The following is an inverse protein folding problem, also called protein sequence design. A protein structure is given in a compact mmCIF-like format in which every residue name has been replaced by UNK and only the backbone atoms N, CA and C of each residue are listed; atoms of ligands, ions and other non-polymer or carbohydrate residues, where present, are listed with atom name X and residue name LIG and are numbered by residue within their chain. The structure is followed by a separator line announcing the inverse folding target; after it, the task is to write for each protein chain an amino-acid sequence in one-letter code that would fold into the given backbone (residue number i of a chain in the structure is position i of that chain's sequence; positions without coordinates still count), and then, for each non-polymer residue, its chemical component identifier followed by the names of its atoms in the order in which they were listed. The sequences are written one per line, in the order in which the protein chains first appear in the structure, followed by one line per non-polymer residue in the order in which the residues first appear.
data_IF_325966720350
#
_entry.id   IF_325966720350
#
_cell.length_a   1.000
_cell.length_b   1.000
_cell.length_c   1.000
_cell.angle_alpha   90.00
_cell.angle_beta   90.00
_cell.angle_gamma   90.00
#
_symmetry.space_group_name_H-M   'P 1'
#
loop_
_entity.id
_entity.type
_entity.pdbx_description
1 polymer ?
#
# COMPACT_ATOMS: atom_id res chain seq x y z
N UNK A 1 19.62 5.58 12.91
CA UNK A 1 18.49 6.01 11.81
C UNK A 1 17.50 7.19 12.52
N UNK A 2 18.16 8.17 11.61
CA UNK A 2 16.52 9.29 12.41
C UNK A 2 15.69 9.13 11.36
N UNK A 3 14.47 8.55 12.72
CA UNK A 3 13.01 8.85 12.08
C UNK A 3 12.57 9.92 11.24
N UNK A 4 12.64 10.36 9.94
CA UNK A 4 12.04 11.79 9.84
C UNK A 4 10.37 11.80 10.80
N UNK A 5 10.40 12.67 11.29
CA UNK A 5 9.24 13.18 12.11
C UNK A 5 7.53 13.10 11.41
N UNK A 6 7.56 13.30 9.65
CA UNK A 6 5.94 12.12 9.41
C UNK A 6 5.98 12.09 8.24
N UNK A 7 7.40 10.52 7.97
CA UNK A 7 7.25 9.81 6.87
C UNK A 7 6.38 8.83 6.81
N UNK A 8 5.53 9.28 5.66
CA UNK A 8 4.76 8.02 4.86
C UNK A 8 4.34 7.00 5.53
N UNK A 9 3.63 6.22 5.59
CA UNK A 9 3.34 4.57 5.78
C UNK A 9 2.31 4.23 4.63
N UNK A 10 2.83 3.16 3.91
CA UNK A 10 2.24 2.51 2.99
C UNK A 10 1.70 1.54 3.31
N UNK A 11 0.61 1.27 3.03
CA UNK A 11 -0.40 0.23 2.95
C UNK A 11 -0.69 -0.74 1.50
N UNK A 12 -0.30 -2.14 2.06
CA UNK A 12 -0.56 -2.95 1.32
C UNK A 12 -1.08 -4.04 1.02
N UNK A 13 -1.76 -4.86 -0.12
CA UNK A 13 -1.90 -6.43 0.05
C UNK A 13 -1.49 -6.87 0.26
N UNK A 14 -1.80 -8.37 0.44
CA UNK A 14 -0.81 -9.54 0.71
C UNK A 14 -0.26 -10.00 -0.32
N UNK A 15 -0.25 -9.60 -1.64
CA UNK A 15 0.07 -10.06 -2.99
C UNK A 15 1.30 -10.61 -3.09
N UNK A 16 2.12 -11.23 -3.70
CA UNK A 16 3.51 -11.75 -3.66
C UNK A 16 4.59 -10.61 -3.87
N UNK A 17 3.90 -9.70 -4.69
CA UNK A 17 4.90 -8.62 -5.12
C UNK A 17 5.20 -7.79 -4.25
N UNK A 18 4.32 -7.64 -3.38
CA UNK A 18 4.11 -6.41 -2.34
C UNK A 18 4.87 -6.92 -0.86
N UNK A 19 4.65 -8.55 -0.57
CA UNK A 19 5.78 -8.81 0.24
C UNK A 19 7.00 -9.25 0.16
N UNK A 20 7.59 -8.70 -1.12
CA UNK A 20 8.88 -9.12 -1.97
C UNK A 20 9.77 -8.14 -0.34
N UNK A 21 10.89 -8.84 -0.14
CA UNK A 21 11.82 -8.44 1.18
C UNK A 21 12.22 -7.13 0.05
N UNK A 22 12.76 -7.28 -1.29
CA UNK A 22 13.63 -6.65 -1.96
C UNK A 22 12.86 -4.66 -1.75
N UNK A 23 11.38 -5.47 -2.50
CA UNK A 23 10.76 -3.77 -2.05
C UNK A 23 10.43 -3.53 -0.60
N UNK A 24 10.63 -4.37 0.13
CA UNK A 24 10.10 -3.46 1.67
C UNK A 24 11.98 -2.59 1.98
N UNK A 25 12.58 -3.44 1.70
CA UNK A 25 14.14 -2.85 1.67
C UNK A 25 14.30 -1.45 0.98
N UNK A 26 13.53 -1.00 -0.25
CA UNK A 26 14.00 -0.41 -1.15
C UNK A 26 13.16 0.97 -0.34
N UNK A 27 11.65 0.61 -0.11
CA UNK A 27 11.43 1.49 0.86
C UNK A 27 11.98 1.56 2.06
N UNK A 28 12.09 1.45 2.98
CA UNK A 28 13.53 1.39 3.97
C UNK A 28 13.89 2.23 3.89
N UNK A 29 14.99 1.77 2.85
CA UNK A 29 16.53 2.31 2.72
C UNK A 29 16.45 3.63 2.38
N UNK A 30 15.74 3.96 0.67
CA UNK A 30 15.89 4.90 0.17
C UNK A 30 14.96 5.91 0.94
N UNK A 31 13.67 5.70 1.37
CA UNK A 31 12.58 6.75 1.41
C UNK A 31 12.60 6.76 2.87
N UNK A 32 12.76 5.90 3.95
CA UNK A 32 12.47 5.98 5.80
C UNK A 32 10.81 5.73 5.68
N UNK A 33 10.33 5.08 4.39
CA UNK A 33 8.74 4.90 4.38
C UNK A 33 8.18 3.04 4.70
N UNK A 34 6.89 3.23 5.83
CA UNK A 34 7.04 2.20 6.37
C UNK A 34 6.24 1.26 6.03
N UNK A 35 6.15 0.41 5.07
CA UNK A 35 5.24 -0.30 4.53
C UNK A 35 4.27 -1.26 5.57
N UNK A 36 3.01 -1.26 5.53
CA UNK A 36 2.42 -2.11 6.52
C UNK A 36 1.48 -2.70 5.63
N UNK A 37 1.04 -3.79 6.05
CA UNK A 37 0.44 -4.92 5.06
C UNK A 37 -1.32 -5.27 5.89
N UNK A 38 -2.31 -5.13 5.23
CA UNK A 38 -3.53 -5.39 5.31
C UNK A 38 -3.75 -6.77 6.47
N UNK A 39 -4.36 -6.68 7.25
CA UNK A 39 -4.83 -7.86 8.00
C UNK A 39 -5.67 -8.83 6.77
N UNK A 40 -5.28 -10.43 7.14
CA UNK A 40 -6.62 -11.16 6.37
C UNK A 40 -7.80 -10.97 6.51
N UNK A 41 -8.69 -11.18 5.67
CA UNK A 41 -10.16 -10.56 5.94
C UNK A 41 -10.74 -9.77 7.03
N UNK A 42 -10.27 -8.62 6.69
CA UNK A 42 -10.34 -6.76 6.96
C UNK A 42 -10.99 -6.28 5.54
N UNK A 43 -11.92 -6.74 4.87
CA UNK A 43 -12.51 -6.07 4.03
C UNK A 43 -12.70 -4.41 4.31
N UNK A 44 -12.87 -3.42 5.10
CA UNK A 44 -12.57 -2.33 5.81
C UNK A 44 -11.37 -1.36 5.19
N UNK A 45 -9.96 -2.01 5.25
CA UNK A 45 -8.87 -1.78 5.07
C UNK A 45 -8.57 -1.60 3.52
N UNK A 46 -9.44 -1.77 2.84
CA UNK A 46 -9.46 -2.05 1.29
C UNK A 46 -10.68 -1.31 0.39
N UNK A 47 -11.37 -0.89 1.26
CA UNK A 47 -12.52 -0.15 0.15
C UNK A 47 -12.18 1.39 -0.29
N UNK A 48 -11.22 2.51 -0.05
CA UNK A 48 -10.68 3.15 -0.90
C UNK A 48 -9.71 2.84 -2.10
N UNK A 49 -8.93 1.90 -1.78
CA UNK A 49 -8.97 0.97 -3.58
C UNK A 49 -9.84 0.62 -4.22
N UNK A 50 -11.09 -0.31 -3.77
CA UNK A 50 -12.00 -0.77 -4.42
C UNK A 50 -12.91 0.27 -5.04
N UNK A 51 -13.27 1.18 -4.51
CA UNK A 51 -13.61 2.31 -4.70
C UNK A 51 -12.98 3.11 -5.92
N UNK A 52 -12.18 3.24 -5.75
CA UNK A 52 -11.06 3.84 -6.97
C UNK A 52 -11.05 3.38 -8.11
N UNK A 53 -10.66 1.84 -7.73
CA UNK A 53 -10.64 1.01 -8.90
C UNK A 53 -12.31 1.00 -9.76
N UNK A 54 -13.23 1.16 -8.95
CA UNK A 54 -14.71 1.33 -9.44
C UNK A 54 -14.94 2.32 -10.28
N UNK A 55 -14.78 3.42 -9.79
CA UNK A 55 -14.40 4.78 -10.30
C UNK A 55 -13.90 5.12 -11.60
N UNK A 56 -13.09 4.37 -11.92
CA UNK A 56 -11.80 4.58 -13.13
C UNK A 56 -12.58 3.34 -14.25
N UNK A 57 -13.19 2.05 -13.44
CA UNK A 57 -13.53 1.07 -14.47
C UNK A 57 -14.57 2.00 -14.86
N UNK A 58 -15.87 2.13 -14.32
CA UNK A 58 -17.20 3.27 -14.84
C UNK A 58 -16.85 4.31 -15.83
N UNK A 59 -15.70 5.27 -15.50
CA UNK A 59 -15.36 6.20 -16.48
C UNK A 59 -15.21 5.83 -17.60
N UNK A 60 -13.95 4.93 -17.92
CA UNK A 60 -13.46 3.81 -19.08
C UNK A 60 -14.64 3.49 -20.03
N UNK A 61 -15.77 3.21 -19.01
CA UNK A 61 -17.11 2.31 -19.97
C UNK A 61 -17.97 3.71 -20.26
N UNK A 62 -17.92 4.95 -20.64
CA UNK A 62 -19.16 6.41 -20.74
C UNK A 62 -18.42 6.31 -22.01
#
# INVERSE_FOLDING_TARGET
MTTKKNSPCLLSDNGPCYIASSLKQYFCKEYNIKHIHGKPLHPQTKGKIERYQRTMKNNDLA
#
